data_IF_135579319362
#
_entry.id   IF_135579319362
#
_cell.length_a   1.000
_cell.length_b   1.000
_cell.length_c   1.000
_cell.angle_alpha   90.00
_cell.angle_beta   90.00
_cell.angle_gamma   90.00
#
_symmetry.space_group_name_H-M   'P 1'
#
loop_
_entity.id
_entity.type
_entity.pdbx_description
1 polymer ?
#
# COMPACT_ATOMS: atom_id res chain seq x y z
N UNK A 1 15.57 -13.34 36.16
CA UNK A 1 14.72 -14.28 35.51
C UNK A 1 13.82 -13.08 34.84
N UNK A 2 14.32 -13.53 33.36
CA UNK A 2 13.58 -12.72 32.04
C UNK A 2 11.68 -13.11 32.14
N UNK A 3 10.82 -12.55 32.47
CA UNK A 3 9.59 -12.39 32.15
C UNK A 3 9.40 -12.59 30.37
N UNK A 4 9.66 -14.24 30.14
CA UNK A 4 9.07 -14.57 28.68
C UNK A 4 7.28 -14.22 28.37
N UNK A 5 7.13 -12.92 27.95
CA UNK A 5 6.16 -12.56 27.58
C UNK A 5 5.47 -13.27 26.79
N UNK A 6 4.20 -14.09 27.40
CA UNK A 6 3.38 -14.39 26.92
C UNK A 6 1.87 -13.68 25.92
N UNK A 7 2.27 -13.14 25.23
CA UNK A 7 1.63 -13.02 24.14
C UNK A 7 0.02 -13.16 23.56
N UNK A 8 -1.26 -13.03 24.53
CA UNK A 8 -2.07 -13.52 24.12
C UNK A 8 -2.60 -13.77 22.79
N UNK A 9 -2.89 -15.14 22.63
CA UNK A 9 -3.32 -14.93 21.24
C UNK A 9 -4.21 -13.82 20.70
N UNK A 10 -4.02 -13.00 20.04
CA UNK A 10 -5.23 -11.57 19.23
C UNK A 10 -5.03 -10.64 19.66
N UNK A 11 -4.07 -10.54 20.85
CA UNK A 11 -3.35 -9.16 21.09
C UNK A 11 -1.91 -8.75 20.57
N UNK A 12 -1.38 -9.84 19.41
CA UNK A 12 -0.95 -9.12 18.42
C UNK A 12 -0.62 -8.27 17.90
N UNK A 13 0.17 -6.51 17.87
CA UNK A 13 -0.15 -6.04 17.06
C UNK A 13 1.00 -6.57 15.33
N UNK A 14 0.24 -6.05 14.50
CA UNK A 14 0.40 -6.10 13.03
C UNK A 14 0.65 -5.03 12.38
N UNK A 15 1.80 -5.06 11.36
CA UNK A 15 1.71 -3.47 10.03
C UNK A 15 0.38 -4.36 9.04
N UNK A 16 -0.63 -3.49 8.96
CA UNK A 16 -1.08 -3.74 7.72
C UNK A 16 -1.00 -3.00 6.26
N UNK A 17 -0.74 -3.31 5.32
CA UNK A 17 -0.75 -2.37 4.11
C UNK A 17 -2.39 -3.03 3.18
N UNK A 18 -3.02 -2.21 2.79
CA UNK A 18 -3.90 -2.30 1.83
C UNK A 18 -3.36 -1.51 0.17
N UNK A 19 -3.87 -2.30 -0.83
CA UNK A 19 -2.98 -2.14 -2.13
C UNK A 19 -3.68 -2.16 -3.23
N UNK A 20 -3.33 -2.08 -4.41
CA UNK A 20 -3.44 -2.56 -5.94
C UNK A 20 -2.32 -3.22 -6.39
N UNK A 21 -2.22 -4.06 -7.32
CA UNK A 21 -1.16 -5.10 -7.26
C UNK A 21 -1.46 -4.55 -8.75
N UNK A 22 -0.33 -4.28 -9.85
CA UNK A 22 0.08 -4.58 -10.71
C UNK A 22 0.31 -6.14 -11.56
N UNK A 23 -0.31 -6.41 -12.96
CA UNK A 23 0.00 -7.45 -13.16
C UNK A 23 1.74 -8.08 -12.84
N UNK A 24 1.51 -9.49 -13.64
CA UNK A 24 3.29 -9.40 -13.37
C UNK A 24 4.29 -9.31 -14.43
N UNK A 25 3.70 -8.62 -15.27
CA UNK A 25 4.59 -7.88 -16.98
C UNK A 25 5.27 -6.53 -16.48
N UNK A 26 4.22 -6.10 -15.80
CA UNK A 26 4.16 -4.33 -15.58
C UNK A 26 5.22 -4.47 -14.39
N UNK A 27 5.16 -5.52 -13.09
CA UNK A 27 5.83 -5.65 -11.95
C UNK A 27 7.44 -6.25 -12.11
N UNK A 28 7.15 -6.70 -12.92
CA UNK A 28 8.79 -7.32 -13.03
C UNK A 28 9.63 -5.89 -13.72
N UNK A 29 9.00 -5.35 -14.70
CA UNK A 29 9.39 -3.99 -15.27
C UNK A 29 10.07 -2.52 -13.85
N UNK A 30 8.75 -2.91 -13.24
CA UNK A 30 9.19 -2.01 -11.83
C UNK A 30 10.31 -2.44 -11.05
N UNK A 31 10.25 -4.46 -10.58
CA UNK A 31 11.63 -4.76 -10.31
C UNK A 31 13.01 -4.55 -10.89
N UNK A 32 12.63 -4.32 -12.31
CA UNK A 32 14.02 -4.30 -12.84
C UNK A 32 14.55 -2.80 -12.13
N UNK A 33 13.39 -1.42 -13.01
CA UNK A 33 14.19 -0.39 -12.09
C UNK A 33 14.34 -0.35 -10.42
N UNK A 34 13.89 -1.04 -9.96
CA UNK A 34 14.18 -0.96 -8.73
C UNK A 34 16.02 -1.60 -8.34
N UNK A 35 16.25 -2.50 -9.01
CA UNK A 35 17.18 -3.32 -9.11
C UNK A 35 18.45 -2.23 -10.04
N UNK A 36 18.29 -1.95 -11.02
CA UNK A 36 18.85 -1.49 -11.75
C UNK A 36 19.24 0.32 -10.73
N UNK A 37 18.30 0.81 -10.31
CA UNK A 37 18.69 2.28 -9.09
C UNK A 37 19.84 1.44 -8.24
N UNK A 38 19.49 0.73 -7.35
CA UNK A 38 20.29 0.08 -6.60
C UNK A 38 21.49 -0.05 -6.92
N UNK A 39 21.99 -0.68 -8.19
CA UNK A 39 23.07 -1.42 -8.67
C UNK A 39 24.06 -0.02 -8.77
N UNK A 40 22.92 1.44 -9.37
CA UNK A 40 23.90 2.17 -10.14
C UNK A 40 24.42 3.07 -8.64
N UNK A 41 23.56 3.04 -7.52
CA UNK A 41 23.79 4.14 -6.38
C UNK A 41 23.55 3.08 -5.21
N UNK A 42 24.86 2.18 -5.42
CA UNK A 42 25.37 1.47 -3.60
C UNK A 42 25.94 1.93 -3.05
N UNK A 43 25.57 2.36 -1.84
CA UNK A 43 26.21 2.66 -0.46
C UNK A 43 26.50 1.69 0.25
N UNK A 44 27.79 1.53 1.10
CA UNK A 44 28.18 0.82 1.77
C UNK A 44 27.34 0.69 2.96
N UNK A 45 26.59 2.04 3.23
CA UNK A 45 25.62 2.04 4.31
C UNK A 45 24.48 1.91 4.56
N UNK A 46 24.20 1.35 3.01
CA UNK A 46 22.79 0.89 2.83
C UNK A 46 22.30 -0.27 3.66
N UNK A 47 21.19 0.01 4.01
CA UNK A 47 20.95 -1.35 4.68
C UNK A 47 20.61 -2.44 4.20
N UNK A 48 21.21 -3.49 4.73
CA UNK A 48 21.44 -5.03 3.77
C UNK A 48 20.39 -5.28 3.07
N UNK A 49 18.97 -5.07 4.26
CA UNK A 49 17.48 -5.41 3.99
C UNK A 49 16.85 -4.72 2.69
N UNK A 50 17.57 -4.41 1.49
CA UNK A 50 16.85 -3.45 0.40
C UNK A 50 16.30 -4.62 -0.16
N UNK A 51 14.86 -5.28 0.30
CA UNK A 51 14.63 -6.28 -0.13
C UNK A 51 13.72 -5.41 -1.40
N UNK A 52 13.91 -6.07 -2.36
CA UNK A 52 12.82 -5.32 -3.61
C UNK A 52 11.10 -5.68 -3.50
N UNK A 53 10.83 -4.94 -2.44
CA UNK A 53 9.27 -5.52 -2.27
C UNK A 53 8.54 -5.53 -3.36
N UNK A 54 7.58 -6.59 -3.60
CA UNK A 54 6.75 -6.43 -4.57
C UNK A 54 5.86 -5.24 -5.13
N UNK A 55 6.14 -4.69 -6.72
CA UNK A 55 5.78 -3.06 -6.14
C UNK A 55 4.34 -3.36 -6.47
N UNK A 56 3.58 -2.60 -5.79
CA UNK A 56 2.43 -1.83 -5.67
C UNK A 56 1.98 -0.14 -5.32
N UNK A 57 0.57 -0.27 -5.63
CA UNK A 57 0.05 1.09 -5.29
C UNK A 57 -0.18 0.87 -3.95
N UNK A 58 -0.23 1.78 -3.04
CA UNK A 58 -0.45 1.57 -1.38
C UNK A 58 -1.66 2.50 -1.43
N UNK A 59 -2.48 2.33 -1.03
CA UNK A 59 -4.03 3.05 -0.49
C UNK A 59 -3.96 3.00 1.05
N UNK A 60 -3.92 2.57 1.95
CA UNK A 60 -3.49 2.80 3.27
C UNK A 60 -2.39 1.87 3.94
N UNK A 61 -2.04 2.90 5.04
CA UNK A 61 -1.17 2.02 5.87
C UNK A 61 -1.49 2.08 7.39
N UNK A 62 -1.47 1.18 8.32
CA UNK A 62 -1.75 1.44 9.56
C UNK A 62 -1.35 0.16 10.33
N UNK A 63 -1.30 0.31 11.83
CA UNK A 63 -1.30 -0.75 12.74
C UNK A 63 -2.45 -0.99 13.24
N UNK A 64 -2.69 -2.30 13.56
CA UNK A 64 -3.87 -3.03 14.39
C UNK A 64 -3.67 -4.50 14.77
N UNK A 65 -4.21 -4.52 15.92
CA UNK A 65 -4.24 -6.02 16.42
C UNK A 65 -4.97 -7.31 15.73
N UNK A 66 -4.58 -8.38 15.51
CA UNK A 66 -5.13 -9.49 14.60
C UNK A 66 -6.40 -9.73 15.26
N UNK A 67 -7.01 -9.61 16.27
CA UNK A 67 -7.89 -9.93 16.95
C UNK A 67 -9.04 -9.13 16.26
N UNK A 68 -8.87 -7.98 15.72
CA UNK A 68 -9.69 -7.01 14.69
C UNK A 68 -9.96 -7.44 13.27
N UNK A 69 -9.11 -8.26 12.72
CA UNK A 69 -9.26 -8.45 11.25
C UNK A 69 -10.07 -8.90 10.75
N UNK A 70 -10.67 -10.09 11.24
CA UNK A 70 -12.29 -10.71 10.74
C UNK A 70 -13.06 -9.51 10.67
N UNK A 71 -13.61 -8.62 11.57
CA UNK A 71 -14.47 -7.18 11.45
C UNK A 71 -14.23 -6.33 10.44
N UNK A 72 -12.57 -6.00 10.28
CA UNK A 72 -12.06 -5.17 8.73
C UNK A 72 -11.90 -5.91 7.57
N UNK A 73 -11.58 -7.06 7.87
CA UNK A 73 -11.97 -7.93 6.11
C UNK A 73 -13.59 -7.79 5.88
N UNK A 74 -14.50 -8.07 6.82
CA UNK A 74 -15.89 -7.97 6.42
C UNK A 74 -16.16 -6.66 5.84
N UNK A 75 -15.69 -5.55 6.66
CA UNK A 75 -16.07 -4.06 5.74
C UNK A 75 -15.05 -4.13 4.39
N UNK A 76 -14.17 -4.53 4.85
CA UNK A 76 -13.63 -4.34 3.21
C UNK A 76 -14.07 -4.97 2.25
N UNK A 77 -14.82 -6.11 2.42
CA UNK A 77 -15.08 -6.73 1.01
C UNK A 77 -16.68 -5.76 0.71
N UNK A 78 -17.57 -5.42 1.92
CA UNK A 78 -18.35 -4.48 1.45
C UNK A 78 -18.04 -3.68 0.77
N UNK A 79 -16.99 -2.94 0.89
CA UNK A 79 -16.39 -1.82 0.20
C UNK A 79 -16.49 -2.09 -1.11
N UNK A 80 -15.07 -3.42 -1.36
CA UNK A 80 -15.14 -3.95 -2.83
C UNK A 80 -15.88 -3.89 -3.81
N UNK A 81 -17.14 -4.90 -2.68
CA UNK A 81 -18.50 -5.03 -4.06
C UNK A 81 -19.04 -3.92 -4.46
N UNK A 82 -18.97 -2.77 -4.08
CA UNK A 82 -19.92 -1.51 -4.93
C UNK A 82 -18.47 -0.77 -5.60
N UNK A 83 -17.32 -1.47 -6.20
CA UNK A 83 -16.68 -0.52 -6.89
C UNK A 83 -15.75 -1.40 -8.11
N UNK A 84 -15.62 -0.75 -9.03
CA UNK A 84 -15.51 -1.13 -10.56
C UNK A 84 -14.41 -1.68 -10.83
N UNK A 85 -13.43 -2.13 -11.53
CA UNK A 85 -12.20 -2.51 -11.80
C UNK A 85 -11.42 -1.05 -12.06
N UNK A 86 -10.18 -1.14 -11.29
CA UNK A 86 -9.86 0.37 -11.67
C UNK A 86 -8.93 0.47 -12.69
N UNK A 87 -8.62 1.26 -13.74
CA UNK A 87 -7.83 1.62 -14.84
C UNK A 87 -6.63 2.38 -13.79
N UNK A 88 -5.69 1.61 -13.90
CA UNK A 88 -4.41 2.44 -13.45
C UNK A 88 -3.60 3.08 -14.35
N UNK A 89 -3.10 4.08 -14.44
CA UNK A 89 -1.93 4.65 -15.45
C UNK A 89 -0.98 5.64 -14.73
N UNK A 90 0.18 4.66 -15.03
CA UNK A 90 1.54 4.93 -14.85
C UNK A 90 2.18 6.27 -15.83
N UNK A 91 2.94 7.54 -15.24
CA UNK A 91 3.89 7.70 -16.50
C UNK A 91 4.84 8.71 -15.39
N UNK A 92 5.87 8.37 -15.91
CA UNK A 92 7.12 9.20 -15.57
C UNK A 92 7.58 9.15 -14.41
N UNK A 93 8.43 9.69 -13.79
CA UNK A 93 9.28 9.52 -12.20
C UNK A 93 8.54 10.83 -11.51
N UNK A 94 8.41 10.91 -10.44
CA UNK A 94 8.16 11.41 -9.64
C UNK A 94 9.16 11.66 -8.15
N UNK A 95 10.05 12.62 -7.64
CA UNK A 95 10.04 12.23 -5.93
C UNK A 95 9.67 12.72 -5.21
N UNK A 96 9.41 12.47 -3.51
CA UNK A 96 8.97 13.00 -2.39
C UNK A 96 10.66 13.65 -2.12
N UNK A 97 11.16 15.30 -2.22
CA UNK A 97 12.20 15.90 -1.73
C UNK A 97 12.76 15.16 -0.59
N UNK A 98 14.37 14.96 -0.66
CA UNK A 98 15.12 13.86 -0.45
C UNK A 98 15.07 12.73 -0.24
N UNK A 99 14.13 11.77 0.02
CA UNK A 99 14.46 10.43 0.42
C UNK A 99 13.65 9.35 -0.83
N UNK A 100 12.35 10.06 -1.16
CA UNK A 100 12.12 9.03 -2.58
C UNK A 100 12.22 9.54 -3.72
N UNK A 101 12.15 8.29 -4.50
CA UNK A 101 11.84 8.27 -5.99
C UNK A 101 10.56 7.34 -6.51
N UNK A 102 9.95 7.93 -7.00
CA UNK A 102 8.47 6.63 -7.58
C UNK A 102 8.32 7.07 -8.84
N UNK A 103 7.42 6.26 -9.03
CA UNK A 103 6.56 6.23 -10.73
C UNK A 103 5.12 6.81 -10.12
N UNK A 104 4.62 7.75 -10.93
CA UNK A 104 3.89 8.66 -10.60
C UNK A 104 2.48 7.20 -11.27
N UNK A 105 1.63 7.64 -10.15
CA UNK A 105 0.26 7.29 -10.90
C UNK A 105 -1.13 8.53 -11.65
N UNK A 106 -1.36 8.69 -12.82
CA UNK A 106 -1.45 9.26 -13.73
C UNK A 106 -3.14 9.54 -13.17
N UNK A 107 -3.43 8.41 -13.26
CA UNK A 107 -5.04 8.15 -13.01
C UNK A 107 -5.44 8.53 -11.98
N UNK A 108 -5.52 9.36 -10.93
CA UNK A 108 -5.51 9.76 -9.72
C UNK A 108 -6.86 9.68 -9.28
N UNK A 109 -7.97 9.82 -9.68
CA UNK A 109 -9.36 10.36 -9.34
C UNK A 109 -9.61 8.88 -9.04
N UNK A 110 -10.12 7.62 -9.27
CA UNK A 110 -10.31 7.04 -9.10
C UNK A 110 -9.84 6.04 -8.10
N UNK A 111 -8.38 5.67 -8.10
CA UNK A 111 -7.83 5.84 -6.76
C UNK A 111 -7.76 6.75 -5.55
N UNK A 112 -8.45 8.04 -5.63
CA UNK A 112 -8.25 8.40 -4.56
C UNK A 112 -10.09 8.05 -4.11
N UNK A 113 -10.99 7.98 -4.97
CA UNK A 113 -12.07 8.21 -4.71
C UNK A 113 -12.44 6.51 -3.64
N UNK A 114 -11.82 5.62 -4.19
CA UNK A 114 -11.69 4.33 -3.73
C UNK A 114 -10.87 4.76 -1.97
N UNK A 115 -9.89 5.30 -2.20
CA UNK A 115 -9.02 6.01 -0.56
C UNK A 115 -9.98 6.42 0.00
N UNK A 116 -10.67 7.56 -0.03
CA UNK A 116 -11.80 8.57 0.34
C UNK A 116 -12.84 7.60 0.82
N UNK A 117 -13.29 5.91 0.12
CA UNK A 117 -14.03 5.58 0.25
C UNK A 117 -14.07 4.62 1.84
N UNK A 118 -12.76 3.88 1.56
CA UNK A 118 -11.82 3.47 2.68
C UNK A 118 -12.02 4.22 4.34
N UNK A 119 -11.35 5.25 3.54
CA UNK A 119 -11.17 6.24 4.88
C UNK A 119 -12.92 6.86 5.65
N UNK A 120 -14.20 6.78 4.82
CA UNK A 120 -14.84 7.50 5.78
C UNK A 120 -15.67 5.93 6.27
N UNK A 121 -15.62 5.00 5.62
CA UNK A 121 -16.08 3.31 6.30
C UNK A 121 -15.48 2.41 7.56
N UNK A 122 -13.56 2.63 7.35
CA UNK A 122 -13.27 1.64 7.40
C UNK A 122 -12.31 2.39 8.55
N UNK A 123 -11.97 3.34 8.76
CA UNK A 123 -11.16 3.93 9.52
C UNK A 123 -11.24 3.99 10.99
N UNK A 124 -12.17 3.93 11.48
CA UNK A 124 -12.20 3.28 12.55
C UNK A 124 -12.07 2.08 13.30
N UNK A 125 -11.73 1.13 12.44
CA UNK A 125 -11.64 -0.28 12.23
C UNK A 125 -9.71 -0.47 11.91
N UNK A 126 -8.89 0.51 11.54
CA UNK A 126 -7.94 0.51 10.42
C UNK A 126 -7.08 1.25 12.82
N UNK A 127 -7.48 2.35 12.90
CA UNK A 127 -7.24 2.94 14.26
C UNK A 127 -7.16 1.78 15.11
N UNK A 128 -5.88 2.04 15.53
CA UNK A 128 -4.69 1.03 16.63
C UNK A 128 -5.62 1.68 18.10
N UNK A 129 -5.39 3.44 18.25
CA UNK A 129 -5.21 4.02 19.27
C UNK A 129 -5.44 5.50 18.82
N UNK A 130 -5.24 6.81 19.26
CA UNK A 130 -5.33 8.25 19.02
C UNK A 130 -3.64 8.18 18.27
N UNK A 131 -2.98 7.68 19.05
CA UNK A 131 -1.42 7.78 18.17
C UNK A 131 -1.09 7.47 17.09
N UNK A 132 -1.47 6.04 16.95
CA UNK A 132 -1.49 5.25 15.58
C UNK A 132 -2.76 5.32 14.82
N UNK A 133 -2.88 6.44 13.97
CA UNK A 133 -4.29 6.48 13.30
C UNK A 133 -3.37 6.14 11.66
N UNK A 134 -4.22 5.49 11.05
CA UNK A 134 -3.96 5.21 9.82
C UNK A 134 -4.07 6.04 8.66
N UNK A 135 -2.83 6.13 8.19
CA UNK A 135 -2.06 6.61 7.46
C UNK A 135 -3.05 6.58 5.81
N UNK A 136 -3.62 6.99 4.96
CA UNK A 136 -4.07 6.94 4.05
C UNK A 136 -3.27 8.02 2.89
N UNK A 137 -3.32 7.25 1.53
CA UNK A 137 -2.38 7.87 0.64
C UNK A 137 -3.16 8.54 -0.35
N UNK A 138 -3.63 9.83 -0.86
CA UNK A 138 -4.12 10.41 -1.59
C UNK A 138 -3.17 10.77 -2.82
N UNK A 139 -1.77 10.71 -2.57
CA UNK A 139 -1.12 10.87 -3.74
C UNK A 139 -0.51 9.19 -4.22
N UNK A 140 -1.22 8.45 -5.27
CA UNK A 140 -0.97 7.12 -5.64
C UNK A 140 0.30 6.82 -6.16
N UNK A 141 1.29 5.97 -6.01
CA UNK A 141 2.78 6.20 -6.82
C UNK A 141 3.19 4.96 -6.11
N UNK A 142 3.90 4.49 -7.52
CA UNK A 142 4.81 3.16 -7.24
C UNK A 142 6.36 3.53 -6.59
N UNK A 143 6.47 3.43 -5.18
CA UNK A 143 8.08 4.33 -4.90
C UNK A 143 9.36 2.80 -6.00
N UNK A 144 10.04 3.34 -6.21
CA UNK A 144 10.93 2.78 -6.87
C UNK A 144 12.43 2.53 -5.68
N UNK A 145 12.67 3.97 -5.00
CA UNK A 145 13.84 3.98 -3.82
C UNK A 145 12.93 4.64 -3.01
N UNK A 146 13.04 4.51 -1.59
CA UNK A 146 12.71 4.88 -0.59
C UNK A 146 13.64 5.05 0.70
N UNK A 147 14.03 6.18 1.37
CA UNK A 147 15.17 6.05 2.31
C UNK A 147 16.07 6.56 1.85
N UNK A 148 16.35 7.10 1.16
CA UNK A 148 17.46 7.65 0.04
C UNK A 148 18.30 8.19 1.48
N UNK A 149 19.71 8.54 1.34
CA UNK A 149 20.47 8.96 1.99
C UNK A 149 20.64 10.59 0.72
N UNK A 150 20.75 11.65 1.16
CA UNK A 150 20.91 12.69 0.33
C UNK A 150 21.86 12.78 -1.02
N UNK A 151 22.97 12.39 -1.07
CA UNK A 151 23.42 12.04 -2.05
C UNK A 151 22.89 11.69 -3.11
N UNK A 152 22.14 10.16 -2.55
CA UNK A 152 21.52 8.87 -3.65
C UNK A 152 20.60 9.69 -4.46
N UNK A 153 19.86 10.67 -3.23
CA UNK A 153 18.58 11.04 -3.67
C UNK A 153 19.01 12.16 -4.95
N UNK A 154 19.99 12.96 -4.74
CA UNK A 154 19.99 14.28 -6.00
C UNK A 154 20.61 13.35 -7.03
N UNK A 155 21.72 12.04 -6.99
CA UNK A 155 21.75 11.67 -7.86
C UNK A 155 21.05 11.22 -8.87
N UNK A 156 20.45 10.66 -8.17
CA UNK A 156 19.08 9.26 -8.39
C UNK A 156 18.17 10.41 -9.48
N UNK A 157 17.89 11.13 -8.88
CA UNK A 157 16.28 12.09 -9.04
C UNK A 157 16.81 13.00 -10.23
N UNK A 158 18.45 13.88 -10.39
CA UNK A 158 18.89 14.35 -11.50
C UNK A 158 18.98 13.19 -12.98
N UNK A 159 19.08 12.27 -12.48
CA UNK A 159 18.92 10.79 -13.55
C UNK A 159 17.49 10.58 -14.14
N UNK A 160 16.98 10.15 -12.71
CA UNK A 160 15.48 9.90 -13.06
C UNK A 160 14.55 10.90 -13.39
N UNK A 161 14.62 12.24 -13.38
CA UNK A 161 13.58 13.17 -13.42
C UNK A 161 13.84 13.33 -15.25
N UNK A 162 14.79 12.84 -15.94
CA UNK A 162 15.15 13.08 -16.98
C UNK A 162 14.36 11.44 -18.03
N UNK A 163 14.14 10.45 -16.94
CA UNK A 163 13.89 9.44 -17.74
C UNK A 163 12.23 9.23 -17.60
N UNK A 164 11.76 8.81 -19.39
CA UNK A 164 10.42 8.32 -18.96
C UNK A 164 9.92 6.70 -19.02
N UNK A 165 9.13 6.85 -18.29
CA UNK A 165 8.19 5.55 -18.18
C UNK A 165 6.81 5.59 -18.50
N UNK A 166 6.30 4.66 -18.80
CA UNK A 166 4.67 4.54 -19.14
C UNK A 166 4.20 2.90 -18.64
N UNK A 167 2.95 3.16 -18.08
CA UNK A 167 2.51 1.49 -17.60
C UNK A 167 1.35 1.57 -17.07
N UNK A 168 0.35 0.49 -17.67
CA UNK A 168 -1.38 0.55 -17.16
C UNK A 168 -1.17 -0.94 -16.62
N UNK A 169 -2.17 -0.78 -15.85
CA UNK A 169 -2.74 -2.01 -15.52
C UNK A 169 -4.43 -1.95 -15.21
N UNK A 170 -5.09 -3.17 -15.42
CA UNK A 170 -6.55 -2.64 -14.14
C UNK A 170 -6.23 -3.70 -12.97
N UNK A 171 -6.73 -3.00 -11.98
CA UNK A 171 -6.91 -3.08 -10.42
C UNK A 171 -8.39 -3.51 -10.70
N UNK A 172 -7.98 -4.99 -10.37
CA UNK A 172 -9.92 -5.98 -10.23
C UNK A 172 -10.09 -6.07 -9.14
N UNK A 173 -9.56 -5.62 -8.11
CA UNK A 173 -9.76 -5.85 -6.72
C UNK A 173 -8.28 -5.18 -5.99
N UNK A 174 -8.55 -5.05 -4.28
CA UNK A 174 -7.80 -4.69 -3.50
C UNK A 174 -7.00 -5.81 -2.91
N UNK A 175 -5.81 -5.72 -2.31
CA UNK A 175 -5.05 -6.98 -1.14
C UNK A 175 -4.69 -6.45 -0.10
N UNK A 176 -5.15 -7.37 1.20
CA UNK A 176 -4.47 -6.75 2.29
C UNK A 176 -3.78 -7.51 2.66
N UNK A 177 -2.74 -6.53 3.13
CA UNK A 177 -0.73 -7.64 3.35
C UNK A 177 -1.24 -7.14 5.08
N UNK A 178 -0.55 -8.03 5.81
CA UNK A 178 0.15 -8.00 7.04
C UNK A 178 1.03 -8.39 7.17
N UNK A 179 2.18 -7.95 8.51
CA UNK A 179 3.87 -8.64 8.68
C UNK A 179 3.72 -8.29 10.23
N UNK A 180 4.15 -8.88 11.07
CA UNK A 180 4.91 -8.69 12.16
C UNK A 180 5.60 -7.35 12.11
N UNK A 181 5.71 -6.57 13.62
CA UNK A 181 6.45 -5.66 13.43
C UNK A 181 8.17 -5.91 13.49
N UNK A 182 8.68 -7.41 13.66
CA UNK A 182 9.78 -7.76 13.80
C UNK A 182 10.52 -7.66 12.36
N UNK A 183 9.58 -8.32 11.87
CA UNK A 183 9.48 -8.69 10.55
C UNK A 183 9.73 -7.73 9.21
N UNK A 184 9.92 -8.06 8.01
CA UNK A 184 10.19 -7.30 6.55
C UNK A 184 9.13 -7.90 5.29
N UNK A 185 8.82 -9.29 5.61
CA UNK A 185 8.08 -9.75 4.85
C UNK A 185 6.35 -9.44 5.34
N UNK A 186 5.52 -8.85 4.20
CA UNK A 186 4.35 -9.02 4.12
C UNK A 186 3.90 -10.59 3.55
N UNK A 187 2.91 -11.10 4.22
CA UNK A 187 1.86 -11.72 3.71
C UNK A 187 0.66 -11.55 3.53
N UNK A 188 -0.22 -12.31 2.57
CA UNK A 188 -1.35 -12.12 1.85
C UNK A 188 -2.35 -11.98 2.93
N UNK A 189 -3.03 -11.66 3.37
CA UNK A 189 -4.15 -11.65 4.17
C UNK A 189 -5.37 -12.19 3.64
N UNK A 190 -6.22 -10.91 2.54
CA UNK A 190 -6.89 -11.35 2.04
C UNK A 190 -6.91 -10.65 0.37
N UNK A 191 -7.47 -10.91 -0.91
CA UNK A 191 -7.79 -10.40 -1.77
C UNK A 191 -9.31 -9.88 -2.10
N UNK A 192 -9.75 -8.68 -1.83
CA UNK A 192 -11.10 -8.40 -2.37
C UNK A 192 -11.20 -7.73 -3.49
N UNK A 193 -12.43 -8.81 -4.51
CA UNK A 193 -12.39 -8.59 -5.94
C UNK A 193 -13.29 -7.24 -6.18
N UNK A 194 -13.14 -6.52 -6.80
CA UNK A 194 -14.32 -5.42 -7.06
C UNK A 194 -15.46 -5.87 -8.23
N UNK A 195 -16.35 -5.98 -7.60
CA UNK A 195 -17.70 -6.40 -8.56
C UNK A 195 -18.66 -5.49 -8.94
N UNK A 196 -18.90 -4.23 -8.76
CA UNK A 196 -19.60 -3.29 -9.09
C UNK A 196 -21.00 -3.63 -8.91
N UNK A 197 -21.42 -4.10 -7.67
CA UNK A 197 -22.55 -4.51 -6.95
C UNK A 197 -22.99 -3.01 -6.58
N UNK A 198 -24.89 -2.61 -6.50
CA UNK A 198 -25.70 -1.76 -5.72
C UNK A 198 -25.43 -2.46 -4.64
N UNK A 199 -24.22 -1.22 -3.35
CA UNK A 199 -24.22 -1.68 -1.88
C UNK A 199 -25.34 -0.65 -1.56
N UNK A 200 -26.88 -1.49 -1.37
CA UNK A 200 -27.77 -1.15 -0.42
C UNK A 200 -27.34 -1.01 1.13
N UNK A 201 -26.64 0.29 1.36
CA UNK A 201 -26.62 0.42 3.32
C UNK A 201 -27.66 0.96 3.33
N UNK A 202 -29.24 -0.03 3.41
CA UNK A 202 -30.45 0.78 4.02
C UNK A 202 -29.95 0.43 5.54
N UNK A 203 -30.08 1.00 6.08
CA UNK A 203 -30.30 1.04 7.69
C UNK A 203 -31.35 0.39 7.53
N UNK A 204 -31.91 -0.54 7.95
CA UNK A 204 -33.97 -0.99 7.82
C UNK A 204 -34.24 -0.29 9.01
N UNK A 205 -35.72 0.14 8.40
CA UNK A 205 -36.25 0.82 9.20
C UNK A 205 -37.00 -0.42 10.06
N UNK A 206 -36.47 -0.71 11.02
CA UNK A 206 -37.58 -2.29 12.00
C UNK A 206 -38.70 -1.35 12.74
N UNK A 207 -39.36 -0.44 12.37
CA UNK A 207 -40.41 0.32 12.77
C UNK A 207 -41.35 0.33 11.88
N UNK A 208 -42.22 -0.50 11.63
CA UNK A 208 -43.36 -0.10 11.09
C UNK A 208 -44.86 -1.19 11.97
#
# INVERSE_FOLDING_TARGET
>A
MQLSGMTMPGYRVYEYLLVLDPHEELRNRVIQLKKDFFSAYKSSAAPKNFSGGRPHVTLVNFLQYEMREERLMSRLRTIAMGFYPIKVELKDFGSFPTHTIFINVTSKLPVQTLVKRIRSEAQRLMSLNEDNKPHFILEPHIPIASRLVPWQYERGWLEYSQKHFTGRFIADGMILLKRPLDEIQYQVVERFQFQNLPVVTRQGDLFV
#
